data_IF_762428180938
#
_entry.id   IF_762428180938
#
_cell.length_a   1.000
_cell.length_b   1.000
_cell.length_c   1.000
_cell.angle_alpha   90.00
_cell.angle_beta   90.00
_cell.angle_gamma   90.00
#
_symmetry.space_group_name_H-M   'P 1'
#
loop_
_entity.id
_entity.type
_entity.pdbx_description
1 polymer ?
#
# COMPACT_ATOMS: atom_id res chain seq x y z
N UNK A 1 -8.13 -33.90 -19.61
CA UNK A 1 -9.39 -32.79 -19.86
C UNK A 1 -9.19 -31.77 -18.85
N UNK A 2 -8.08 -31.38 -18.17
CA UNK A 2 -7.95 -29.94 -17.58
C UNK A 2 -7.16 -29.57 -18.58
N UNK A 3 -6.27 -29.86 -19.16
CA UNK A 3 -5.27 -28.95 -19.79
C UNK A 3 -6.44 -28.02 -21.13
N UNK A 4 -6.26 -27.03 -21.26
CA UNK A 4 -6.91 -25.78 -22.07
C UNK A 4 -8.26 -25.60 -21.46
N UNK A 5 -8.96 -26.43 -20.52
CA UNK A 5 -10.20 -25.77 -20.48
C UNK A 5 -9.98 -24.79 -18.61
N UNK A 6 -10.70 -23.67 -19.36
CA UNK A 6 -10.79 -22.72 -18.26
C UNK A 6 -11.98 -22.86 -17.39
N UNK A 7 -11.25 -22.59 -16.40
CA UNK A 7 -12.36 -22.51 -14.92
C UNK A 7 -13.23 -21.05 -14.36
N UNK A 8 -14.04 -20.65 -13.86
CA UNK A 8 -14.47 -19.58 -13.18
C UNK A 8 -14.28 -19.65 -12.13
N UNK A 9 -14.05 -18.52 -11.26
CA UNK A 9 -13.45 -18.28 -10.09
C UNK A 9 -14.58 -17.05 -9.49
N UNK A 10 -14.80 -17.40 -8.18
CA UNK A 10 -16.20 -16.24 -7.91
C UNK A 10 -16.02 -16.20 -6.57
N UNK A 11 -15.58 -15.25 -6.00
CA UNK A 11 -15.73 -14.75 -4.66
C UNK A 11 -16.90 -13.73 -4.42
N UNK A 12 -17.94 -14.09 -3.29
CA UNK A 12 -19.35 -13.39 -2.92
C UNK A 12 -18.60 -12.38 -1.47
N UNK A 13 -19.28 -10.91 -1.57
CA UNK A 13 -20.12 -10.86 -2.86
C UNK A 13 -19.51 -10.37 -4.28
N UNK A 14 -19.97 -10.42 -5.38
CA UNK A 14 -19.89 -9.98 -6.50
C UNK A 14 -20.31 -8.69 -6.81
N UNK A 15 -19.34 -7.71 -6.10
CA UNK A 15 -19.81 -6.46 -6.53
C UNK A 15 -19.36 -5.73 -7.71
N UNK A 16 -18.34 -6.05 -8.36
CA UNK A 16 -18.16 -5.80 -9.92
C UNK A 16 -17.83 -7.05 -10.66
N UNK A 17 -17.62 -6.50 -12.12
CA UNK A 17 -17.26 -7.65 -12.95
C UNK A 17 -15.80 -8.39 -13.02
N UNK A 18 -14.99 -8.03 -12.05
CA UNK A 18 -13.87 -8.45 -11.52
C UNK A 18 -13.73 -9.91 -11.02
N UNK A 19 -14.89 -9.77 -9.92
CA UNK A 19 -15.33 -10.39 -8.95
C UNK A 19 -15.52 -11.91 -9.32
N UNK A 20 -15.30 -12.14 -10.97
CA UNK A 20 -15.65 -13.37 -11.62
C UNK A 20 -14.62 -13.55 -12.45
N UNK A 21 -13.61 -14.12 -12.29
CA UNK A 21 -12.58 -14.50 -13.55
C UNK A 21 -12.01 -16.06 -14.04
N UNK A 22 -11.82 -15.85 -15.24
CA UNK A 22 -11.28 -17.36 -16.02
C UNK A 22 -9.67 -17.42 -15.46
N UNK A 23 -9.39 -18.60 -15.06
CA UNK A 23 -8.11 -19.26 -14.65
C UNK A 23 -8.18 -21.00 -15.83
N UNK A 24 -6.58 -21.04 -15.86
CA UNK A 24 -6.36 -22.07 -16.12
C UNK A 24 -6.04 -23.15 -14.85
N UNK A 25 -6.78 -24.34 -14.63
CA UNK A 25 -6.47 -25.14 -13.64
C UNK A 25 -5.33 -26.09 -13.74
N UNK A 26 -4.68 -25.82 -12.61
CA UNK A 26 -3.64 -26.93 -12.10
C UNK A 26 -4.01 -27.78 -11.42
N UNK A 27 -3.42 -29.43 -11.15
CA UNK A 27 -4.30 -30.26 -10.35
C UNK A 27 -2.71 -29.85 -9.20
N UNK A 28 -2.98 -29.80 -7.84
CA UNK A 28 -2.26 -29.66 -6.37
C UNK A 28 -2.79 -30.38 -5.56
N UNK A 29 -2.13 -31.21 -4.74
CA UNK A 29 -2.72 -32.17 -3.34
C UNK A 29 -3.32 -31.55 -2.54
N UNK A 30 -4.12 -31.57 -1.90
CA UNK A 30 -5.37 -31.13 -0.87
C UNK A 30 -6.34 -30.25 -1.27
N UNK A 31 -6.95 -30.08 -0.42
CA UNK A 31 -8.73 -29.49 -0.57
C UNK A 31 -8.97 -27.73 -0.92
N UNK A 32 -7.42 -27.44 -0.36
CA UNK A 32 -7.67 -25.67 -0.80
C UNK A 32 -7.53 -25.19 -2.21
N UNK A 33 -8.20 -24.41 -2.54
CA UNK A 33 -7.57 -23.71 -3.53
C UNK A 33 -6.86 -22.40 -3.52
N UNK A 34 -5.45 -22.36 -4.30
CA UNK A 34 -4.01 -21.97 -4.10
C UNK A 34 -4.65 -20.59 -5.25
N UNK A 35 -4.86 -19.67 -4.81
CA UNK A 35 -5.13 -18.14 -5.88
C UNK A 35 -3.83 -17.38 -5.88
N UNK A 36 -3.90 -17.03 -7.25
CA UNK A 36 -2.58 -16.03 -7.83
C UNK A 36 -2.80 -14.69 -6.36
N UNK A 37 -1.79 -14.24 -6.33
CA UNK A 37 -1.27 -12.74 -5.26
C UNK A 37 -1.94 -11.73 -5.84
N UNK A 38 -1.61 -11.78 -7.25
CA UNK A 38 -1.94 -10.61 -8.08
C UNK A 38 -3.42 -10.27 -8.14
N UNK A 39 -4.44 -11.31 -8.05
CA UNK A 39 -5.72 -11.24 -8.39
C UNK A 39 -6.66 -10.50 -7.36
N UNK A 40 -5.48 -11.36 -5.87
CA UNK A 40 -6.58 -11.31 -4.83
C UNK A 40 -7.72 -9.77 -4.68
N UNK A 41 -6.55 -8.31 -4.90
CA UNK A 41 -7.36 -7.70 -4.64
C UNK A 41 -8.69 -6.90 -5.50
N UNK A 42 -8.75 -7.59 -7.12
CA UNK A 42 -9.57 -7.97 -7.60
C UNK A 42 -11.10 -8.43 -6.82
N UNK A 43 -10.45 -9.28 -6.20
CA UNK A 43 -11.55 -10.40 -5.77
C UNK A 43 -11.80 -9.49 -4.59
N UNK A 44 -11.08 -8.48 -3.93
CA UNK A 44 -11.36 -8.47 -2.19
C UNK A 44 -10.71 -9.91 -1.28
N UNK A 45 -10.09 -10.79 -2.15
CA UNK A 45 -10.02 -12.36 -1.02
C UNK A 45 -8.87 -12.03 -0.08
N UNK A 46 -8.71 -12.65 0.68
CA UNK A 46 -7.67 -12.63 1.90
C UNK A 46 -7.67 -14.33 2.04
N UNK A 47 -6.47 -14.77 2.83
CA UNK A 47 -6.35 -16.23 3.23
C UNK A 47 -6.64 -16.39 4.49
N UNK A 48 -7.83 -15.75 5.21
CA UNK A 48 -8.19 -15.79 6.60
C UNK A 48 -9.39 -16.97 6.42
N UNK A 49 -9.87 -17.89 5.55
CA UNK A 49 -11.21 -18.86 5.42
C UNK A 49 -11.97 -18.43 4.56
N UNK A 50 -11.81 -17.47 3.46
CA UNK A 50 -12.50 -17.29 2.15
C UNK A 50 -12.78 -18.35 1.18
N UNK A 51 -13.73 -18.36 0.80
CA UNK A 51 -14.74 -19.54 0.16
C UNK A 51 -14.74 -18.90 -1.67
N UNK A 52 -14.75 -19.44 -2.16
CA UNK A 52 -14.69 -19.23 -3.87
C UNK A 52 -15.85 -19.93 -4.43
N UNK A 53 -16.59 -19.54 -5.24
CA UNK A 53 -17.39 -20.71 -5.78
C UNK A 53 -16.62 -21.32 -7.35
N UNK A 54 -16.91 -22.27 -7.79
CA UNK A 54 -15.77 -22.87 -8.86
C UNK A 54 -17.12 -23.15 -10.25
N UNK A 55 -17.06 -22.43 -11.40
CA UNK A 55 -17.96 -22.62 -12.27
C UNK A 55 -17.14 -23.20 -13.77
N UNK A 56 -17.70 -24.53 -14.29
CA UNK A 56 -17.08 -25.19 -15.13
C UNK A 56 -17.90 -24.82 -16.54
N UNK A 57 -17.04 -24.20 -17.30
CA UNK A 57 -17.75 -24.16 -19.05
C UNK A 57 -18.26 -25.23 -19.41
N UNK A 58 -19.37 -25.88 -19.98
CA UNK A 58 -19.39 -26.87 -20.64
C UNK A 58 -19.82 -26.71 -21.95
N UNK A 59 -20.27 -25.56 -22.58
CA UNK A 59 -20.16 -25.78 -24.13
C UNK A 59 -19.04 -24.45 -24.69
N UNK A 60 -18.42 -24.89 -26.04
CA UNK A 60 -17.72 -24.80 -26.52
C UNK A 60 -17.08 -22.91 -26.68
N UNK A 61 -18.67 -22.71 -26.97
CA UNK A 61 -18.94 -21.18 -26.99
C UNK A 61 -18.57 -20.45 -25.08
N UNK A 62 -19.11 -20.70 -24.38
CA UNK A 62 -18.99 -20.49 -23.32
C UNK A 62 -17.59 -20.56 -22.86
N UNK A 63 -16.87 -21.97 -23.15
CA UNK A 63 -15.04 -21.88 -23.11
C UNK A 63 -14.49 -20.36 -23.95
N UNK A 64 -14.99 -20.28 -24.97
CA UNK A 64 -14.36 -19.17 -25.98
C UNK A 64 -14.57 -17.69 -25.11
N UNK A 65 -16.00 -17.97 -24.72
CA UNK A 65 -15.56 -16.43 -24.13
C UNK A 65 -15.06 -16.30 -22.74
N UNK A 66 -14.78 -17.52 -21.77
CA UNK A 66 -13.96 -17.39 -20.35
C UNK A 66 -12.57 -17.55 -20.86
N UNK A 67 -11.89 -18.17 -22.01
CA UNK A 67 -11.11 -17.22 -22.28
C UNK A 67 -10.51 -15.86 -22.87
N UNK A 68 -11.72 -15.48 -23.90
CA UNK A 68 -11.09 -14.30 -24.82
C UNK A 68 -11.75 -13.15 -23.55
N UNK A 69 -12.33 -13.22 -22.71
CA UNK A 69 -13.11 -12.09 -21.94
C UNK A 69 -12.68 -12.36 -20.86
N UNK A 70 -12.93 -13.14 -19.99
CA UNK A 70 -12.77 -13.59 -18.75
C UNK A 70 -11.36 -13.96 -17.99
N UNK A 71 -10.26 -14.23 -18.95
CA UNK A 71 -9.14 -15.01 -18.30
C UNK A 71 -8.49 -13.44 -17.55
N UNK A 72 -8.26 -13.99 -16.54
CA UNK A 72 -7.08 -13.03 -15.42
C UNK A 72 -5.80 -12.13 -16.03
N UNK A 73 -5.56 -12.61 -16.74
CA UNK A 73 -4.65 -11.95 -17.74
C UNK A 73 -5.17 -10.65 -18.75
N UNK A 74 -6.64 -10.62 -18.91
CA UNK A 74 -6.95 -10.09 -20.12
C UNK A 74 -7.60 -8.94 -18.77
N UNK A 75 -7.81 -9.18 -17.84
CA UNK A 75 -8.84 -8.07 -17.33
C UNK A 75 -7.64 -7.33 -16.44
N UNK A 76 -6.39 -6.58 -16.63
CA UNK A 76 -5.53 -5.50 -16.19
C UNK A 76 -5.72 -4.93 -15.30
N UNK A 77 -6.71 -4.02 -16.76
CA UNK A 77 -7.27 -2.50 -15.90
C UNK A 77 -8.48 -2.58 -15.18
N UNK A 78 -8.81 -1.54 -14.01
CA UNK A 78 -9.94 -1.58 -13.49
C UNK A 78 -10.96 -0.46 -14.37
N UNK A 79 -12.26 -1.32 -14.64
CA UNK A 79 -13.03 -0.54 -15.07
C UNK A 79 -13.88 0.42 -15.05
N UNK A 80 -13.57 1.00 -13.49
CA UNK A 80 -13.79 2.28 -12.63
C UNK A 80 -12.98 3.37 -13.23
N UNK A 81 -11.41 3.09 -13.16
CA UNK A 81 -10.72 3.88 -12.93
C UNK A 81 -9.87 4.15 -14.23
N UNK A 82 -9.66 3.17 -14.89
CA UNK A 82 -8.65 2.87 -15.73
C UNK A 82 -7.41 2.80 -15.50
N UNK A 83 -7.31 2.32 -14.24
CA UNK A 83 -5.74 2.51 -13.48
C UNK A 83 -5.54 0.83 -13.26
N UNK A 84 -4.50 0.17 -13.38
CA UNK A 84 -4.01 -1.13 -13.70
C UNK A 84 -4.48 -1.87 -12.01
N UNK A 85 -5.32 -3.11 -11.54
CA UNK A 85 -5.61 -3.65 -10.57
C UNK A 85 -5.19 -4.71 -10.34
N UNK A 86 -3.90 -5.22 -11.16
CA UNK A 86 -3.01 -6.13 -11.13
C UNK A 86 -1.87 -5.62 -10.66
N UNK A 87 -1.49 -4.97 -9.44
CA UNK A 87 -0.49 -4.31 -8.57
C UNK A 87 0.25 -5.10 -7.47
N UNK A 88 1.42 -5.48 -7.34
CA UNK A 88 1.52 -5.59 -5.89
C UNK A 88 1.47 -5.00 -4.98
N UNK A 89 1.28 -5.97 -3.57
CA UNK A 89 0.52 -5.58 -2.33
C UNK A 89 1.29 -6.34 -1.39
N UNK A 90 1.35 -5.54 -0.25
CA UNK A 90 2.06 -6.05 0.88
C UNK A 90 3.54 -6.34 1.18
N UNK A 91 3.90 -7.81 1.19
CA UNK A 91 5.26 -7.73 1.49
C UNK A 91 6.10 -7.34 -0.01
N UNK A 92 4.90 -7.87 -1.29
CA UNK A 92 5.50 -7.36 -2.58
C UNK A 92 6.56 -6.13 -2.11
N UNK A 93 5.26 -4.80 -2.13
CA UNK A 93 5.54 -3.29 -1.96
C UNK A 93 6.74 -3.42 -1.29
N UNK A 94 6.54 -4.08 -0.05
CA UNK A 94 7.80 -3.75 1.31
C UNK A 94 9.39 -4.03 0.68
N UNK A 95 9.28 -5.23 -0.38
CA UNK A 95 10.48 -5.97 -0.81
C UNK A 95 10.97 -4.88 -1.44
N UNK A 96 10.09 -4.59 -2.66
CA UNK A 96 10.46 -3.59 -3.79
C UNK A 96 11.03 -1.92 -3.50
N UNK A 97 10.06 -1.38 -2.19
CA UNK A 97 10.28 -0.44 -1.67
C UNK A 97 11.76 -0.61 -1.41
N UNK A 98 12.25 -1.85 -0.14
CA UNK A 98 13.86 -1.43 0.13
C UNK A 98 14.61 -1.99 -0.45
N UNK A 99 14.45 -2.70 -1.62
CA UNK A 99 15.62 -2.85 -2.58
C UNK A 99 15.80 -1.03 -3.20
N UNK A 100 14.92 -0.02 -3.47
CA UNK A 100 14.95 1.10 -4.04
C UNK A 100 15.26 2.10 -3.06
N UNK A 101 15.24 1.98 -1.68
CA UNK A 101 16.23 2.33 -0.86
C UNK A 101 17.72 3.31 -0.99
N UNK A 102 18.48 4.52 -0.72
CA UNK A 102 19.75 4.57 -0.98
C UNK A 102 20.21 4.99 0.61
N UNK A 103 21.43 3.97 0.54
CA UNK A 103 22.13 4.53 1.98
C UNK A 103 22.93 5.13 1.77
N UNK A 104 23.67 6.46 2.39
CA UNK A 104 24.97 7.15 2.01
C UNK A 104 26.25 6.17 2.90
N UNK A 105 27.27 6.45 2.56
CA UNK A 105 28.40 5.71 3.33
C UNK A 105 28.45 4.44 3.21
N UNK A 106 27.58 3.52 2.50
CA UNK A 106 27.55 2.46 2.46
C UNK A 106 29.04 1.99 1.59
N UNK A 107 29.41 0.01 1.87
CA UNK A 107 29.83 -0.51 1.21
C UNK A 107 30.06 0.17 -0.58
N UNK A 108 31.43 0.20 -1.08
CA UNK A 108 30.73 0.12 -2.50
C UNK A 108 30.00 1.52 -3.24
N UNK A 109 29.98 2.88 -2.73
CA UNK A 109 29.70 3.80 -2.93
C UNK A 109 30.75 4.40 -3.72
N UNK A 110 30.14 4.83 -4.85
CA UNK A 110 31.16 5.48 -6.41
C UNK A 110 31.84 4.76 -6.94
N UNK A 111 31.07 3.26 -6.71
CA UNK A 111 32.15 2.52 -7.95
C UNK A 111 31.47 1.92 -9.28
N UNK A 112 32.03 2.02 -10.44
CA UNK A 112 31.59 2.19 -11.54
C UNK A 112 31.16 -0.07 -12.17
N UNK A 113 30.67 -0.03 -12.54
CA UNK A 113 30.02 -0.95 -13.01
C UNK A 113 30.06 -1.09 -14.30
N UNK A 114 30.55 -2.04 -15.29
CA UNK A 114 30.31 -1.99 -16.89
C UNK A 114 29.01 -3.10 -17.15
N UNK A 115 28.70 -4.01 -16.50
CA UNK A 115 27.45 -4.68 -17.07
C UNK A 115 26.76 -5.27 -15.59
N UNK A 116 25.95 -5.75 -15.46
CA UNK A 116 24.56 -5.81 -14.12
C UNK A 116 25.59 -7.30 -14.06
N UNK A 117 25.79 -8.47 -14.87
CA UNK A 117 26.84 -9.36 -14.33
C UNK A 117 27.91 -9.44 -13.48
N UNK A 118 28.62 -8.05 -13.65
CA UNK A 118 29.58 -7.60 -12.57
C UNK A 118 28.75 -7.04 -11.46
N UNK A 119 28.13 -7.20 -11.24
CA UNK A 119 27.25 -6.06 -10.15
C UNK A 119 26.65 -7.14 -9.15
N UNK A 120 26.46 -8.39 -10.20
CA UNK A 120 25.47 -9.11 -9.10
C UNK A 120 26.50 -10.01 -8.37
N UNK A 121 27.56 -10.21 -9.55
CA UNK A 121 28.68 -11.04 -8.57
C UNK A 121 29.82 -9.88 -7.34
N UNK A 122 29.25 -8.65 -7.70
CA UNK A 122 29.98 -8.12 -6.43
C UNK A 122 29.25 -7.96 -5.14
N UNK A 123 27.69 -8.04 -5.60
CA UNK A 123 26.76 -8.20 -4.22
C UNK A 123 26.87 -9.09 -3.83
N UNK A 124 27.49 -10.70 -4.31
CA UNK A 124 27.31 -11.84 -4.05
C UNK A 124 28.82 -12.22 -2.85
N UNK A 125 29.05 -11.57 -3.63
CA UNK A 125 30.64 -11.45 -2.84
C UNK A 125 30.96 -10.14 -1.41
N UNK A 126 29.70 -9.65 -1.09
CA UNK A 126 29.85 -8.60 -0.52
C UNK A 126 30.71 -7.23 -0.54
N UNK A 127 31.22 -6.89 -1.77
CA UNK A 127 32.09 -5.85 -2.16
C UNK A 127 30.88 -4.55 -1.91
N UNK A 128 29.66 -4.85 -2.35
CA UNK A 128 28.78 -3.59 -2.60
C UNK A 128 27.30 -3.88 -2.02
N UNK A 129 26.76 -2.76 -1.00
CA UNK A 129 25.57 -3.26 -0.58
C UNK A 129 24.44 -2.94 -1.84
N UNK A 130 23.53 -3.33 -1.13
CA UNK A 130 22.59 -3.32 -2.21
C UNK A 130 21.89 -1.44 -2.44
N UNK A 131 22.11 -0.78 -1.24
CA UNK A 131 21.35 0.19 -1.16
C UNK A 131 22.89 1.85 -1.59
N UNK A 132 24.13 1.15 -1.79
CA UNK A 132 25.13 2.06 -2.00
C UNK A 132 24.70 3.11 -3.29
N UNK A 133 25.29 4.11 -3.22
CA UNK A 133 25.32 5.03 -4.51
C UNK A 133 26.16 4.78 -5.50
N UNK A 134 26.42 3.78 -6.80
CA UNK A 134 27.11 3.34 -7.29
C UNK A 134 26.41 4.04 -9.00
N UNK A 135 27.44 4.06 -9.53
CA UNK A 135 27.12 4.33 -11.48
C UNK A 135 27.88 2.61 -12.22
N UNK A 136 26.46 2.51 -13.16
CA UNK A 136 26.25 1.28 -13.77
C UNK A 136 25.91 2.13 -15.10
N UNK A 137 26.84 0.51 -15.88
CA UNK A 137 26.02 1.05 -17.28
C UNK A 137 24.99 0.42 -18.15
N UNK A 138 23.93 0.76 -18.27
CA UNK A 138 22.73 0.74 -18.82
C UNK A 138 21.85 0.70 -20.44
N UNK A 139 21.92 -0.21 -20.86
CA UNK A 139 21.16 -0.28 -22.27
C UNK A 139 19.68 -0.42 -22.38
N UNK A 140 19.41 1.07 -22.67
CA UNK A 140 18.05 1.62 -23.62
C UNK A 140 17.98 1.70 -25.11
N UNK A 141 16.86 1.65 -25.48
CA UNK A 141 16.76 1.55 -27.08
C UNK A 141 16.25 2.61 -27.05
N UNK A 142 16.59 3.81 -28.24
CA UNK A 142 16.33 4.86 -28.67
C UNK A 142 14.87 4.97 -29.51
N UNK A 143 13.79 5.58 -30.05
CA UNK A 143 13.15 6.28 -30.64
C UNK A 143 12.77 5.30 -32.06
N UNK A 144 13.85 4.91 -32.55
CA UNK A 144 14.56 3.79 -33.91
C UNK A 144 15.02 2.88 -33.26
N UNK A 145 14.61 2.07 -32.25
CA UNK A 145 14.71 0.78 -31.77
C UNK A 145 16.67 0.50 -31.53
N UNK A 146 17.33 1.52 -31.39
CA UNK A 146 18.78 1.06 -31.38
C UNK A 146 19.36 1.17 -29.98
N UNK A 147 20.36 0.05 -29.44
CA UNK A 147 20.73 -0.21 -28.05
C UNK A 147 21.56 1.70 -28.43
N UNK A 148 21.49 2.07 -27.03
CA UNK A 148 22.47 3.23 -26.59
C UNK A 148 22.43 2.78 -24.74
N UNK A 149 24.37 3.10 -24.86
CA UNK A 149 24.59 2.12 -23.39
C UNK A 149 24.87 4.23 -22.41
N UNK A 150 24.12 3.74 -21.71
CA UNK A 150 24.28 5.07 -20.76
C UNK A 150 24.85 5.41 -19.70
N UNK A 151 25.66 5.87 -19.06
CA UNK A 151 26.39 5.70 -17.48
C UNK A 151 25.11 6.02 -16.46
N UNK A 152 24.36 5.14 -16.08
CA UNK A 152 23.45 6.07 -14.66
C UNK A 152 23.87 6.13 -13.02
N UNK A 153 23.73 7.43 -12.52
CA UNK A 153 23.82 6.93 -11.08
C UNK A 153 22.69 6.12 -10.56
N UNK A 154 23.06 5.00 -9.85
CA UNK A 154 21.67 4.32 -9.55
C UNK A 154 22.70 3.61 -7.77
N UNK A 155 21.32 2.47 -7.17
CA UNK A 155 21.56 1.32 -6.66
C UNK A 155 21.77 0.25 -7.10
N UNK A 156 22.44 -0.71 -6.24
CA UNK A 156 22.22 -2.24 -7.13
C UNK A 156 21.24 -3.14 -7.12
N UNK A 157 20.22 -2.16 -5.95
CA UNK A 157 18.65 -2.88 -5.89
C UNK A 157 17.89 -2.28 -7.16
N UNK A 158 18.19 -1.35 -7.45
CA UNK A 158 17.22 -0.74 -8.21
C UNK A 158 17.70 -0.59 -10.06
N UNK A 159 19.19 -1.83 -10.64
CA UNK A 159 19.71 -2.34 -11.48
C UNK A 159 19.17 -3.75 -11.05
N UNK A 160 18.68 -4.58 -9.93
CA UNK A 160 18.09 -5.76 -10.02
C UNK A 160 16.87 -5.51 -10.38
N UNK A 161 16.01 -4.61 -10.17
CA UNK A 161 14.27 -4.10 -10.66
C UNK A 161 14.46 -3.57 -12.24
N UNK A 162 15.71 -3.12 -12.70
CA UNK A 162 15.86 -3.00 -14.00
C UNK A 162 15.88 -3.99 -14.97
N UNK A 163 16.74 -5.27 -14.82
CA UNK A 163 16.62 -6.39 -14.95
C UNK A 163 15.51 -7.15 -15.80
N UNK A 164 14.35 -6.74 -15.04
CA UNK A 164 12.55 -7.28 -14.95
C UNK A 164 11.69 -6.45 -16.42
N UNK A 165 12.03 -5.10 -15.96
CA UNK A 165 11.83 -3.99 -16.63
C UNK A 165 11.64 -4.30 -18.41
N UNK A 166 10.39 -4.33 -19.22
CA UNK A 166 10.63 -4.84 -20.75
C UNK A 166 11.22 -3.63 -21.18
N UNK A 167 12.19 -3.54 -22.30
CA UNK A 167 12.65 -2.56 -22.97
C UNK A 167 11.86 -2.39 -24.42
N UNK A 168 11.99 -0.97 -24.19
CA UNK A 168 11.07 -0.33 -25.08
C UNK A 168 11.12 1.09 -25.43
N UNK A 169 11.67 1.95 -26.00
CA UNK A 169 12.14 3.39 -26.38
C UNK A 169 11.45 4.18 -24.79
N UNK A 170 9.89 4.24 -24.62
CA UNK A 170 9.01 4.51 -24.12
C UNK A 170 9.04 4.29 -22.88
N UNK A 171 9.79 2.99 -22.20
CA UNK A 171 9.75 2.93 -20.92
C UNK A 171 11.26 3.10 -20.63
N UNK A 172 11.38 4.10 -19.97
CA UNK A 172 12.64 4.83 -19.12
C UNK A 172 13.15 4.47 -18.11
N UNK A 173 14.17 4.14 -18.15
CA UNK A 173 15.18 3.72 -16.48
C UNK A 173 14.35 4.42 -15.39
N UNK A 174 14.16 5.97 -15.49
CA UNK A 174 14.13 6.87 -14.32
C UNK A 174 12.99 6.58 -14.14
N UNK A 175 12.00 5.57 -14.39
CA UNK A 175 10.40 5.09 -13.73
C UNK A 175 10.98 4.60 -12.29
N UNK A 176 11.97 3.40 -12.47
CA UNK A 176 12.23 2.51 -11.50
C UNK A 176 13.61 3.40 -10.74
N UNK A 177 14.11 4.44 -11.17
CA UNK A 177 15.46 4.65 -10.29
C UNK A 177 14.93 6.13 -9.36
N UNK A 178 14.09 5.53 -8.26
CA UNK A 178 13.49 6.61 -7.27
C UNK A 178 12.89 5.36 -6.67
N UNK A 179 12.47 5.99 -5.03
CA UNK A 179 12.17 5.21 -4.44
C UNK A 179 10.51 4.69 -4.78
N UNK A 180 10.47 3.40 -5.07
CA UNK A 180 9.65 2.44 -5.68
C UNK A 180 7.99 2.67 -4.15
N UNK A 181 7.21 3.34 -3.91
CA UNK A 181 5.87 3.47 -2.96
C UNK A 181 5.16 2.66 -4.04
N UNK A 182 3.71 1.97 -3.56
CA UNK A 182 2.61 1.40 -3.79
C UNK A 182 2.55 2.65 -5.05
N UNK A 183 2.56 4.26 -5.11
CA UNK A 183 1.74 4.52 -6.36
C UNK A 183 2.56 4.35 -7.30
N UNK A 184 4.56 4.42 -6.97
CA UNK A 184 4.77 4.58 -8.06
C UNK A 184 5.20 3.03 -8.90
N UNK A 185 5.12 2.49 -8.13
CA UNK A 185 4.64 0.57 -9.02
C UNK A 185 3.72 0.81 -9.72
N UNK A 186 2.20 1.01 -9.42
CA UNK A 186 0.80 1.13 -9.99
C UNK A 186 1.31 1.93 -11.60
N UNK A 187 2.12 3.01 -11.24
CA UNK A 187 2.40 3.98 -12.49
C UNK A 187 3.21 3.19 -13.36
N UNK A 188 4.43 2.73 -12.89
CA UNK A 188 5.70 1.75 -13.73
C UNK A 188 4.81 0.61 -14.50
N UNK A 189 3.72 0.14 -13.81
CA UNK A 189 2.86 -1.16 -14.88
C UNK A 189 1.93 -0.18 -15.67
N UNK A 190 1.58 1.12 -15.43
CA UNK A 190 0.79 1.55 -16.33
C UNK A 190 1.01 2.09 -17.39
N UNK A 191 2.35 2.30 -17.22
CA UNK A 191 3.56 3.05 -18.52
C UNK A 191 4.07 1.61 -19.30
N UNK A 192 4.07 0.54 -18.76
CA UNK A 192 4.61 -0.67 -19.32
C UNK A 192 3.43 -1.02 -19.94
N UNK A 193 2.10 -1.05 -19.70
CA UNK A 193 0.62 -1.29 -20.16
C UNK A 193 0.60 -0.48 -21.56
N UNK A 194 0.21 0.68 -21.50
CA UNK A 194 0.31 1.26 -22.69
C UNK A 194 1.27 1.07 -23.61
N UNK A 195 2.57 0.92 -23.60
CA UNK A 195 3.69 0.94 -24.12
C UNK A 195 4.16 -0.60 -24.82
N UNK A 196 3.77 -1.45 -23.74
CA UNK A 196 4.86 -2.65 -24.03
C UNK A 196 3.49 -3.91 -24.88
N UNK A 197 2.44 -3.77 -23.99
CA UNK A 197 1.15 -3.87 -24.50
C UNK A 197 0.76 -5.23 -23.60
N UNK A 198 0.08 -5.95 -23.43
CA UNK A 198 -0.69 -7.06 -22.43
C UNK A 198 0.02 -8.15 -21.87
N UNK A 199 0.44 -8.34 -22.68
CA UNK A 199 1.60 -10.26 -22.72
C UNK A 199 2.78 -10.29 -21.54
N UNK A 200 3.49 -8.61 -22.18
CA UNK A 200 4.30 -8.17 -21.22
C UNK A 200 4.38 -7.56 -20.24
N UNK A 201 3.29 -6.91 -19.85
CA UNK A 201 2.49 -6.00 -18.24
C UNK A 201 2.49 -7.44 -17.49
N UNK A 202 1.64 -8.38 -17.47
CA UNK A 202 1.28 -9.64 -16.89
C UNK A 202 3.14 -10.42 -16.87
N UNK A 203 4.03 -10.45 -17.30
CA UNK A 203 5.19 -11.32 -17.40
C UNK A 203 5.78 -10.31 -16.42
N UNK A 204 5.94 -9.08 -16.71
CA UNK A 204 6.55 -7.79 -15.44
C UNK A 204 6.13 -7.69 -14.69
N UNK A 205 4.73 -7.93 -13.96
CA UNK A 205 3.57 -7.66 -12.72
C UNK A 205 4.30 -9.35 -11.88
N UNK A 206 4.15 -10.56 -12.61
CA UNK A 206 4.59 -11.57 -12.05
C UNK A 206 6.24 -11.52 -11.49
N UNK A 207 7.06 -10.73 -12.67
CA UNK A 207 8.11 -11.14 -11.82
C UNK A 207 8.87 -10.36 -10.98
N UNK A 208 7.76 -8.94 -11.18
CA UNK A 208 8.02 -8.00 -9.70
C UNK A 208 7.74 -8.81 -8.26
N UNK A 209 6.51 -9.31 -8.62
CA UNK A 209 5.83 -9.57 -7.45
C UNK A 209 7.02 -10.94 -6.86
N UNK A 210 7.19 -11.93 -7.46
CA UNK A 210 8.47 -12.61 -7.38
C UNK A 210 9.87 -12.25 -6.55
N UNK A 211 10.19 -10.99 -7.24
CA UNK A 211 11.56 -9.84 -7.01
C UNK A 211 11.23 -9.29 -5.61
N UNK A 212 9.86 -9.23 -5.36
CA UNK A 212 9.28 -8.30 -3.75
C UNK A 212 9.34 -9.16 -2.80
N UNK A 213 8.37 -10.66 -2.96
CA UNK A 213 8.78 -11.33 -2.22
C UNK A 213 9.83 -12.04 -1.50
N UNK A 214 11.33 -12.41 -3.13
CA UNK A 214 11.83 -12.41 -2.16
C UNK A 214 13.33 -11.92 -1.24
N UNK A 215 13.00 -10.71 -2.10
CA UNK A 215 14.07 -9.68 -1.57
C UNK A 215 13.00 -9.03 0.00
N UNK A 216 11.70 -9.11 0.20
CA UNK A 216 11.53 -8.78 1.68
C UNK A 216 11.94 -9.73 2.62
N UNK A 217 11.87 -11.53 2.31
CA UNK A 217 11.92 -12.71 2.98
C UNK A 217 13.67 -12.50 3.47
N UNK A 218 14.57 -11.42 2.81
CA UNK A 218 16.16 -11.31 2.89
C UNK A 218 15.66 -10.23 3.76
N UNK A 219 15.54 -9.25 3.45
CA UNK A 219 15.21 -7.47 4.13
C UNK A 219 15.23 -8.43 5.90
N UNK A 220 13.96 -9.12 5.90
CA UNK A 220 13.43 -9.32 7.39
C UNK A 220 13.08 -8.26 8.49
N UNK A 221 12.07 -7.93 6.97
CA UNK A 221 11.70 -6.43 7.87
C UNK A 221 10.41 -6.87 8.62
N UNK A 222 10.75 -6.36 10.44
CA UNK A 222 9.21 -6.92 11.52
C UNK A 222 9.32 -5.43 12.54
N UNK A 223 8.39 -5.49 13.51
CA UNK A 223 7.84 -4.50 13.97
C UNK A 223 7.69 -5.08 15.58
N UNK A 224 8.31 -4.55 16.66
CA UNK A 224 7.55 -4.46 17.86
C UNK A 224 6.97 -3.25 18.35
N UNK A 225 6.84 -3.71 19.67
CA UNK A 225 6.06 -2.46 20.35
C UNK A 225 6.96 -0.89 20.79
N UNK A 226 8.27 -1.44 20.98
CA UNK A 226 9.40 -0.16 21.20
C UNK A 226 9.33 0.72 19.76
N UNK A 227 9.13 0.09 18.33
CA UNK A 227 9.48 1.07 17.07
C UNK A 227 8.22 1.75 16.97
N UNK A 228 7.32 1.89 17.56
CA UNK A 228 6.07 2.98 17.87
C UNK A 228 6.97 4.18 18.98
N UNK A 229 7.13 5.32 18.25
CA UNK A 229 7.64 6.21 19.02
C UNK A 229 6.86 7.22 19.23
N UNK A 230 6.67 7.61 20.54
CA UNK A 230 5.97 8.17 21.16
C UNK A 230 6.56 9.72 21.29
N UNK A 231 6.33 10.93 20.91
CA UNK A 231 7.16 12.04 20.81
C UNK A 231 6.89 12.58 22.41
N UNK A 232 7.86 13.19 22.65
CA UNK A 232 7.93 13.62 24.00
C UNK A 232 7.49 15.08 23.84
N UNK A 233 7.34 15.73 22.84
CA UNK A 233 6.37 17.13 22.92
C UNK A 233 5.15 16.91 23.34
N UNK A 234 4.67 15.81 22.90
CA UNK A 234 3.00 15.58 23.08
C UNK A 234 2.33 16.17 24.59
N UNK A 235 2.95 15.83 25.67
CA UNK A 235 2.96 16.39 27.14
C UNK A 235 2.54 17.84 26.77
N UNK A 236 3.67 18.64 26.40
CA UNK A 236 3.25 19.75 26.37
C UNK A 236 2.71 20.59 25.37
N UNK A 237 1.99 19.85 24.27
CA UNK A 237 0.87 20.10 23.34
C UNK A 237 -0.46 20.16 23.54
N UNK A 238 -0.45 19.06 24.78
CA UNK A 238 -1.69 18.81 25.78
C UNK A 238 -2.09 20.12 26.27
N UNK A 239 -1.07 20.24 27.20
CA UNK A 239 -1.02 21.18 28.15
C UNK A 239 -1.77 22.60 27.85
N UNK A 240 -0.96 22.81 26.65
CA UNK A 240 -0.92 23.93 25.49
C UNK A 240 -2.54 24.70 25.15
N UNK A 241 -3.16 23.02 24.83
CA UNK A 241 -4.23 22.98 24.44
C UNK A 241 -5.20 22.80 25.69
N UNK A 242 -5.34 22.30 26.47
CA UNK A 242 -6.10 22.57 27.93
C UNK A 242 -6.75 23.70 28.28
N UNK A 243 -5.51 23.92 28.27
CA UNK A 243 -5.26 25.79 28.83
C UNK A 243 -6.39 26.85 28.12
N UNK A 244 -5.98 26.59 26.72
CA UNK A 244 -7.07 27.38 25.22
C UNK A 244 -8.29 26.68 26.04
N UNK A 245 -8.92 25.29 25.91
CA UNK A 245 -10.30 24.81 26.31
C UNK A 245 -10.41 25.48 27.33
N UNK A 246 -9.78 25.59 28.73
CA UNK A 246 -10.13 26.27 29.64
C UNK A 246 -10.82 27.38 29.80
N UNK A 247 -9.79 28.52 29.00
CA UNK A 247 -9.83 29.88 28.46
C UNK A 247 -11.12 29.52 27.81
N UNK A 248 -11.87 29.21 27.27
CA UNK A 248 -13.23 28.73 26.02
C UNK A 248 -14.07 28.70 26.98
N UNK A 249 -13.99 27.89 28.29
CA UNK A 249 -15.22 27.27 29.07
C UNK A 249 -15.09 28.70 30.01
N UNK A 250 -13.92 29.37 30.35
CA UNK A 250 -14.29 31.02 30.84
C UNK A 250 -14.85 31.75 30.21
N UNK A 251 -14.49 31.67 29.07
CA UNK A 251 -15.64 32.57 28.20
C UNK A 251 -17.23 32.48 28.02
N UNK A 252 -17.38 30.93 27.71
CA UNK A 252 -18.53 30.36 27.50
C UNK A 252 -19.50 30.60 29.02
N UNK A 253 -18.96 30.56 30.63
CA UNK A 253 -19.09 30.86 31.78
C UNK A 253 -19.61 32.42 32.06
N UNK A 254 -18.70 33.10 31.32
CA UNK A 254 -18.91 34.62 31.49
C UNK A 254 -20.19 35.35 30.49
N UNK A 255 -20.87 34.63 29.66
CA UNK A 255 -21.51 34.46 29.15
C UNK A 255 -21.26 35.70 27.72
N UNK A 256 -20.28 35.56 27.50
CA UNK A 256 -19.26 36.44 26.13
C UNK A 256 -19.82 35.70 25.01
N UNK A 257 -19.64 33.62 24.78
CA UNK A 257 -19.89 32.56 23.76
C UNK A 257 -21.04 32.46 23.99
N UNK A 258 -21.87 31.29 22.92
CA UNK A 258 -22.40 30.92 22.92
C UNK A 258 -22.11 29.19 22.90
N UNK A 259 -23.39 28.36 23.11
CA UNK A 259 -23.00 26.63 23.61
C UNK A 259 -22.40 26.23 22.09
N UNK A 260 -22.73 26.45 20.78
CA UNK A 260 -22.24 26.41 19.53
C UNK A 260 -21.16 26.63 19.46
N UNK A 261 -20.51 28.04 20.05
CA UNK A 261 -19.86 28.66 19.31
C UNK A 261 -18.46 27.90 20.61
N UNK A 262 -18.37 27.86 21.96
CA UNK A 262 -17.76 26.87 22.55
C UNK A 262 -17.36 25.56 21.79
N UNK A 263 -18.68 25.06 21.43
CA UNK A 263 -18.37 23.91 20.82
C UNK A 263 -17.33 23.70 19.70
N UNK A 264 -17.77 24.37 18.72
CA UNK A 264 -16.56 24.54 17.54
C UNK A 264 -15.33 24.63 17.59
N UNK A 265 -15.54 25.96 19.02
CA UNK A 265 -14.01 26.12 18.88
C UNK A 265 -12.79 25.48 19.71
N UNK A 266 -14.23 24.77 20.82
CA UNK A 266 -13.03 23.58 21.62
C UNK A 266 -13.13 22.44 20.21
N UNK A 267 -13.66 21.92 19.67
CA UNK A 267 -13.38 20.34 18.36
C UNK A 267 -12.21 20.68 17.75
N UNK A 268 -12.12 22.60 17.39
CA UNK A 268 -11.19 22.85 16.46
C UNK A 268 -9.52 22.79 17.07
N UNK A 269 -9.78 23.18 18.57
CA UNK A 269 -8.52 23.22 19.11
C UNK A 269 -7.99 21.81 19.24
N UNK A 270 -8.47 21.25 19.72
CA UNK A 270 -8.68 19.36 19.80
C UNK A 270 -7.86 18.86 18.19
N UNK A 271 -8.99 18.71 17.41
CA UNK A 271 -7.88 18.70 15.80
C UNK A 271 -7.15 19.27 15.86
N UNK A 272 -6.47 20.88 15.58
CA UNK A 272 -5.22 20.78 15.47
C UNK A 272 -4.39 20.72 16.20
N UNK A 273 -4.78 20.26 17.52
CA UNK A 273 -3.83 19.34 18.51
C UNK A 273 -3.16 18.27 17.96
N UNK A 274 -4.31 17.34 17.69
CA UNK A 274 -4.13 15.81 16.98
C UNK A 274 -3.15 16.10 15.74
N UNK A 275 -3.40 16.81 15.23
CA UNK A 275 -2.62 17.03 14.02
C UNK A 275 -1.27 17.62 14.14
N UNK A 276 -0.94 18.18 15.04
CA UNK A 276 0.19 18.82 15.59
C UNK A 276 0.76 18.00 16.60
N UNK A 277 0.16 16.74 16.69
CA UNK A 277 0.90 15.49 17.45
C UNK A 277 1.36 15.06 16.24
N UNK A 278 0.48 14.34 15.22
CA UNK A 278 0.78 13.86 14.24
C UNK A 278 2.12 13.87 13.78
N UNK A 279 2.21 15.35 12.83
CA UNK A 279 3.33 16.13 12.30
C UNK A 279 4.43 15.60 13.00
N UNK A 280 4.73 16.01 14.76
CA UNK A 280 5.66 15.52 15.12
C UNK A 280 5.88 14.70 15.51
N UNK A 281 5.33 13.80 15.47
CA UNK A 281 5.41 12.03 15.60
C UNK A 281 5.97 11.57 13.94
N UNK A 282 5.24 11.67 13.17
CA UNK A 282 6.24 11.86 11.92
C UNK A 282 7.86 12.35 11.58
N UNK A 283 7.62 13.14 12.18
CA UNK A 283 9.27 14.41 12.22
C UNK A 283 10.37 13.28 12.85
N UNK A 284 9.56 12.72 13.97
CA UNK A 284 10.62 11.72 14.23
C UNK A 284 10.77 10.32 14.12
N UNK A 285 9.94 10.00 13.31
CA UNK A 285 9.94 8.57 12.26
C UNK A 285 10.61 8.70 11.40
N UNK A 286 10.31 9.85 10.24
CA UNK A 286 11.30 10.05 9.34
C UNK A 286 13.17 9.85 9.14
N UNK A 287 13.36 8.63 8.29
CA UNK A 287 15.07 9.07 9.14
C UNK A 287 15.98 10.38 8.77
N UNK A 288 16.47 10.53 9.27
CA UNK A 288 17.41 11.81 8.58
C UNK A 288 18.60 11.61 7.67
N UNK A 289 18.72 12.32 6.47
CA UNK A 289 19.48 11.77 5.51
C UNK A 289 20.69 11.46 5.47
N UNK A 290 21.38 11.17 6.69
CA UNK A 290 23.07 10.17 7.10
C UNK A 290 21.99 9.08 7.74
N UNK A 291 21.73 8.79 8.13
CA UNK A 291 20.63 7.36 8.54
C UNK A 291 21.18 6.74 7.36
N UNK A 292 21.62 4.90 8.35
CA UNK A 292 21.87 4.10 6.92
C UNK A 292 20.03 3.10 7.37
N UNK A 293 19.96 2.24 6.11
CA UNK A 293 18.89 2.05 5.89
C UNK A 293 18.39 0.56 7.39
N UNK A 294 19.89 -0.02 7.44
CA UNK A 294 19.63 -0.11 8.70
C UNK A 294 18.91 0.13 9.77
N UNK A 295 19.21 1.38 9.88
CA UNK A 295 18.96 2.37 11.50
C UNK A 295 16.96 2.91 10.66
N UNK A 296 16.70 2.60 9.83
CA UNK A 296 15.24 2.93 9.58
C UNK A 296 14.23 2.04 10.53
N UNK A 297 13.27 3.56 10.51
CA UNK A 297 12.23 2.31 11.80
C UNK A 297 11.36 1.81 10.47
N UNK A 298 10.51 0.20 10.50
CA UNK A 298 10.26 -0.55 10.59
C UNK A 298 8.82 0.07 10.05
N UNK A 299 8.21 0.61 11.23
CA UNK A 299 6.72 0.60 10.59
C UNK A 299 6.52 1.98 10.19
N UNK A 300 7.64 2.94 9.66
CA UNK A 300 8.04 4.04 9.19
C UNK A 300 8.12 3.35 7.68
N UNK A 301 8.88 2.32 7.29
CA UNK A 301 8.99 2.03 5.93
C UNK A 301 7.55 1.14 5.18
N UNK A 302 6.91 0.40 6.15
CA UNK A 302 5.46 -0.36 6.00
C UNK A 302 4.39 1.11 5.86
N UNK A 303 4.73 1.81 6.35
CA UNK A 303 3.58 3.05 6.18
C UNK A 303 3.77 4.07 4.77
N UNK A 304 5.27 4.27 4.70
CA UNK A 304 5.88 5.13 3.64
C UNK A 304 5.45 4.35 2.16
N UNK A 305 6.41 3.15 2.19
CA UNK A 305 5.89 2.00 1.14
C UNK A 305 4.34 2.11 0.65
N UNK A 306 3.16 2.42 1.49
CA UNK A 306 2.26 2.09 1.24
C UNK A 306 1.74 0.46 1.25
N UNK A 307 2.52 -0.50 1.46
CA UNK A 307 2.64 -1.95 2.07
C UNK A 307 1.78 -2.33 3.15
N UNK A 308 1.61 -1.63 4.05
CA UNK A 308 0.46 -1.69 5.32
C UNK A 308 0.82 -0.44 6.00
N UNK A 309 -0.58 0.06 6.26
CA UNK A 309 -0.99 1.10 7.52
C UNK A 309 -0.73 2.55 6.74
N UNK A 310 -1.42 3.16 7.42
CA UNK A 310 -1.46 5.09 7.16
C UNK A 310 -0.99 5.89 8.38
N UNK A 311 -0.76 7.23 7.54
CA UNK A 311 -0.50 7.74 8.77
C UNK A 311 -1.27 7.84 9.66
N UNK A 312 -2.68 8.00 9.59
CA UNK A 312 -3.71 8.04 10.23
C UNK A 312 -4.02 6.68 11.55
N UNK A 313 -3.70 5.56 11.05
CA UNK A 313 -3.42 4.67 11.84
C UNK A 313 -2.07 4.17 12.79
N UNK A 314 -0.92 4.70 11.93
CA UNK A 314 0.20 5.31 12.99
C UNK A 314 0.23 6.57 14.47
N UNK A 315 -0.69 7.63 14.23
CA UNK A 315 -0.87 8.83 14.76
C UNK A 315 -2.03 7.85 15.89
N UNK A 316 -2.77 6.84 15.71
CA UNK A 316 -3.88 6.22 16.90
C UNK A 316 -2.78 5.56 17.65
N UNK A 317 -1.79 4.63 17.21
CA UNK A 317 -0.72 4.05 17.74
C UNK A 317 0.09 4.53 18.50
N UNK A 318 0.87 5.70 17.99
CA UNK A 318 1.65 6.20 18.67
C UNK A 318 1.67 7.84 19.04
N UNK A 319 0.76 8.56 18.38
CA UNK A 319 0.65 9.82 18.93
C UNK A 319 -0.66 10.28 19.79
N UNK A 320 -1.88 10.52 19.24
CA UNK A 320 -3.23 10.44 20.19
C UNK A 320 -4.36 9.75 19.50
N UNK A 321 -5.21 9.05 19.41
CA UNK A 321 -6.95 8.49 19.40
C UNK A 321 -7.31 9.96 18.85
N UNK A 322 -7.89 10.86 19.36
CA UNK A 322 -8.24 12.39 19.20
C UNK A 322 -9.88 12.19 19.45
N UNK A 323 -10.91 13.21 18.56
CA UNK A 323 -12.18 12.62 18.63
C UNK A 323 -12.79 12.00 18.31
N UNK A 324 -13.65 11.32 19.11
CA UNK A 324 -14.72 10.41 18.50
C UNK A 324 -15.78 11.13 18.25
N UNK A 325 -16.70 10.14 17.17
CA UNK A 325 -17.80 10.62 16.67
C UNK A 325 -19.19 9.62 17.36
N UNK A 326 -20.42 10.20 18.13
CA UNK A 326 -21.69 9.42 18.45
C UNK A 326 -21.77 8.47 17.34
N UNK A 327 -22.86 7.60 17.60
CA UNK A 327 -23.34 7.04 16.20
C UNK A 327 -24.33 8.22 15.50
N UNK A 328 -24.85 9.14 16.20
CA UNK A 328 -25.65 10.62 15.70
C UNK A 328 -25.06 11.45 14.75
N UNK A 329 -23.67 11.29 14.37
CA UNK A 329 -22.60 12.31 13.43
C UNK A 329 -22.27 13.26 14.76
N UNK A 330 -22.78 13.47 15.45
CA UNK A 330 -21.84 14.87 16.55
C UNK A 330 -20.49 14.40 17.11
N UNK A 331 -19.70 15.21 17.07
CA UNK A 331 -18.77 14.77 17.76
C UNK A 331 -18.46 15.06 19.31
N UNK A 332 -18.06 13.95 20.07
CA UNK A 332 -17.57 14.26 21.39
C UNK A 332 -16.40 15.60 21.49
N UNK A 333 -17.28 16.39 22.77
CA UNK A 333 -16.45 17.23 23.34
C UNK A 333 -15.28 16.66 23.65
N UNK A 334 -14.70 15.97 24.56
CA UNK A 334 -13.72 15.11 25.24
C UNK A 334 -12.81 14.36 24.44
N UNK A 335 -11.88 14.28 23.74
CA UNK A 335 -11.01 13.58 22.87
C UNK A 335 -10.39 12.42 23.92
N UNK A 336 -9.69 11.49 22.68
CA UNK A 336 -8.90 10.46 23.41
C UNK A 336 -7.82 10.96 23.33
N UNK A 337 -6.91 11.48 24.78
CA UNK A 337 -5.82 12.04 24.46
C UNK A 337 -4.92 10.55 24.66
N UNK A 338 -4.91 9.54 24.59
CA UNK A 338 -3.98 8.33 24.81
C UNK A 338 -3.94 7.62 23.86
N UNK A 339 -2.97 7.20 23.37
CA UNK A 339 -2.56 6.15 21.90
C UNK A 339 -2.37 4.82 22.97
N UNK A 340 -2.62 3.87 21.36
CA UNK A 340 -2.52 2.40 21.98
C UNK A 340 -1.62 1.93 22.79
N UNK A 341 -0.40 2.63 22.09
CA UNK A 341 0.93 2.14 22.94
C UNK A 341 0.83 2.44 24.61
N UNK A 342 0.24 2.95 24.95
CA UNK A 342 0.22 4.18 26.09
C UNK A 342 -0.85 3.07 27.21
N UNK A 343 -1.79 2.43 26.29
CA UNK A 343 -3.34 2.18 26.62
C UNK A 343 -4.29 3.29 27.21
N UNK A 344 -5.67 2.74 26.73
CA UNK A 344 -6.58 3.87 26.92
C UNK A 344 -7.50 3.42 28.30
N UNK A 345 -7.85 4.50 28.65
CA UNK A 345 -8.48 4.97 30.22
C UNK A 345 -10.19 3.66 30.25
N UNK A 346 -10.58 3.44 31.04
CA UNK A 346 -11.86 2.89 30.93
C UNK A 346 -12.99 3.73 30.29
N UNK A 347 -12.75 4.32 30.58
CA UNK A 347 -13.99 5.96 29.75
C UNK A 347 -13.24 6.48 28.33
N UNK A 348 -12.37 6.36 28.37
CA UNK A 348 -11.83 6.51 26.75
C UNK A 348 -11.74 5.47 25.97
N UNK A 349 -11.53 4.15 26.20
CA UNK A 349 -12.11 3.03 25.76
C UNK A 349 -14.08 2.67 25.28
N UNK A 350 -14.69 3.02 26.59
CA UNK A 350 -15.99 3.50 26.10
C UNK A 350 -16.46 4.76 25.07
N UNK A 351 -16.01 5.65 25.35
CA UNK A 351 -16.32 6.76 24.10
C UNK A 351 -15.90 5.74 22.86
N UNK A 352 -14.77 5.57 22.57
CA UNK A 352 -14.01 4.55 21.58
C UNK A 352 -14.73 3.68 20.79
N UNK A 353 -15.77 2.97 21.56
CA UNK A 353 -16.80 1.95 21.33
C UNK A 353 -17.81 2.35 20.25
N UNK A 354 -18.52 3.40 20.49
CA UNK A 354 -19.10 4.44 19.71
C UNK A 354 -19.04 4.11 18.28
N UNK A 355 -17.77 5.03 18.06
CA UNK A 355 -17.18 5.28 16.85
C UNK A 355 -16.80 3.66 16.25
N UNK A 356 -16.08 2.91 16.69
CA UNK A 356 -16.21 1.16 16.06
C UNK A 356 -17.09 0.91 16.07
N UNK A 357 -18.51 0.72 16.71
CA UNK A 357 -19.41 0.49 16.40
C UNK A 357 -20.22 0.54 15.17
N UNK A 358 -20.60 2.56 15.03
CA UNK A 358 -21.06 2.93 13.75
C UNK A 358 -19.67 2.38 12.83
N UNK A 359 -18.80 2.28 12.62
CA UNK A 359 -17.50 1.89 11.57
C UNK A 359 -18.39 0.56 10.99
N UNK A 360 -18.94 -0.48 12.49
CA UNK A 360 -18.68 -1.85 11.81
C UNK A 360 -20.36 -1.68 11.16
N UNK A 361 -21.32 -1.37 11.41
CA UNK A 361 -22.59 -0.79 10.94
C UNK A 361 -22.74 -0.47 9.66
N UNK A 362 -22.03 0.77 9.73
CA UNK A 362 -21.71 1.87 8.32
C UNK A 362 -21.43 0.88 7.04
N UNK A 363 -20.35 -0.28 7.29
CA UNK A 363 -19.94 -0.80 6.53
C UNK A 363 -20.65 -1.89 6.04
N UNK A 364 -21.41 -2.83 6.83
CA UNK A 364 -22.37 -3.50 6.67
C UNK A 364 -23.27 -3.32 5.78
N UNK A 365 -24.30 -1.84 5.91
CA UNK A 365 -25.24 -1.16 5.01
C UNK A 365 -24.51 -0.94 3.88
N UNK A 366 -23.49 -0.21 3.67
CA UNK A 366 -23.12 0.10 2.29
C UNK A 366 -22.33 -0.88 1.46
N UNK A 367 -22.69 -2.19 1.94
CA UNK A 367 -21.83 -3.30 1.22
C UNK A 367 -23.04 -3.80 0.40
N UNK A 368 -24.19 -4.12 1.15
CA UNK A 368 -25.79 -4.55 0.78
C UNK A 368 -26.20 -2.79 -0.04
N UNK A 369 -26.18 -1.58 -0.04
CA UNK A 369 -26.56 -0.72 -1.00
C UNK A 369 -25.77 -1.01 -2.06
N UNK A 370 -24.31 -0.55 -2.21
CA UNK A 370 -23.63 -0.96 -3.08
C UNK A 370 -24.14 -2.36 -4.32
N UNK A 371 -24.29 -3.49 -3.42
CA UNK A 371 -24.91 -4.54 -4.27
C UNK A 371 -25.99 -4.31 -5.01
N UNK A 372 -26.99 -3.83 -4.38
CA UNK A 372 -28.36 -3.42 -4.59
C UNK A 372 -28.42 -2.03 -5.56
N UNK A 373 -27.28 -1.32 -5.86
CA UNK A 373 -27.36 -0.21 -6.92
C UNK A 373 -26.63 -0.76 -8.13
N UNK A 374 -25.79 -2.22 -7.55
CA UNK A 374 -25.32 -2.72 -9.00
C UNK A 374 -26.36 -3.29 -10.13
N UNK A 375 -27.29 -3.96 -8.86
CA UNK A 375 -28.53 -5.28 -9.77
C UNK A 375 -29.23 -4.63 -10.55
N UNK A 376 -29.92 -2.74 -9.90
CA UNK A 376 -30.46 -2.19 -10.54
C UNK A 376 -30.22 -1.54 -12.05
N UNK A 377 -28.70 -1.17 -11.87
CA UNK A 377 -27.79 -0.84 -13.21
C UNK A 377 -27.95 -1.99 -14.16
N UNK A 378 -27.64 -3.28 -13.85
CA UNK A 378 -27.45 -4.37 -14.32
C UNK A 378 -28.23 -4.33 -15.04
N UNK A 379 -29.83 -4.16 -14.49
CA UNK A 379 -31.41 -4.77 -15.07
C UNK A 379 -32.03 -3.90 -15.86
N UNK A 380 -31.85 -2.02 -15.83
CA UNK A 380 -31.50 -1.57 -16.70
C UNK A 380 -31.19 -1.01 -17.40
N UNK A 381 -29.27 -1.39 -17.58
CA UNK A 381 -28.67 -1.96 -19.11
C UNK A 381 -28.59 -2.95 -19.87
#
# INVERSE_FOLDING_TARGET
>A
VIREHPVLLNRAPTLHRLGIQAFEPILIEGKAIQLHPLVCTAFNADFDGDQMAVHVPLSLEAQLEARVLMMSTNNILSPASGKPIIVPSQDMILGLYYLSLVSPGDKGEGMIFASLEELILAIDQKIVSLHSNIKCRYKTLNENFESVTHTVSTTPGRMLISEILPRHPKVSFNIINKVLTKKEISNAIDIVYRHCGQKKTVIFADKLMDLGFKEACKAGISFGKDDLLIPETKSSLLDKTESKVKSYEKQYAEGLITKGEKYNKVVDAWANCSDAVADEMMKIMVPKENDKVDMYNSVYMMADSGARGSAAQLKQLSGMRGLMAKPSGEIIETPIMSNFKEGLTVAEYFNSSHGARKGLADTALKTANSGYLTRRLVDVA
#
